data_IF_549819523310
#
_entry.id   IF_549819523310
#
_cell.length_a   1.000
_cell.length_b   1.000
_cell.length_c   1.000
_cell.angle_alpha   90.00
_cell.angle_beta   90.00
_cell.angle_gamma   90.00
#
_symmetry.space_group_name_H-M   'P 1'
#
loop_
_entity.id
_entity.type
_entity.pdbx_description
1 polymer ?
#
# COMPACT_ATOMS: atom_id res chain seq x y z
N UNK A 1 -40.88 11.68 3.28
CA UNK A 1 -41.40 11.72 2.09
C UNK A 1 -42.13 12.39 2.45
N UNK A 2 -42.85 13.34 1.28
CA UNK A 2 -43.61 14.70 1.22
C UNK A 2 -44.40 13.94 0.00
N UNK A 3 -45.80 13.84 0.66
CA UNK A 3 -46.77 13.80 -0.63
C UNK A 3 -47.75 14.43 -0.80
N UNK A 4 -48.28 14.74 -2.23
CA UNK A 4 -49.97 15.66 -2.34
C UNK A 4 -50.83 15.08 -2.56
N UNK A 5 -52.25 14.90 -2.26
CA UNK A 5 -53.34 14.55 -3.19
C UNK A 5 -54.08 15.09 -3.95
N UNK A 6 -53.92 14.35 -5.32
CA UNK A 6 -54.63 15.40 -6.53
C UNK A 6 -55.97 14.08 -6.74
N UNK A 7 -56.93 14.65 -6.72
CA UNK A 7 -58.32 13.48 -6.76
C UNK A 7 -58.05 12.65 -5.68
N UNK A 8 -58.59 11.14 -5.93
CA UNK A 8 -58.07 9.89 -5.79
C UNK A 8 -56.80 9.67 -5.42
N UNK A 9 -55.87 9.70 -5.97
CA UNK A 9 -54.61 9.63 -5.89
C UNK A 9 -53.38 9.86 -5.40
N UNK A 10 -52.29 9.74 -4.48
CA UNK A 10 -51.27 10.45 -3.89
C UNK A 10 -50.52 10.26 -4.96
N UNK A 11 -49.44 11.50 -5.27
CA UNK A 11 -48.45 11.64 -5.74
C UNK A 11 -46.74 12.11 -4.87
N UNK A 12 -46.09 11.56 -5.26
CA UNK A 12 -44.58 11.89 -4.09
C UNK A 12 -44.13 12.98 -4.83
N UNK A 13 -44.32 14.27 -3.81
CA UNK A 13 -43.40 15.34 -4.78
C UNK A 13 -42.31 15.71 -4.00
N UNK A 14 -41.73 14.94 -2.96
CA UNK A 14 -40.42 14.88 -2.50
C UNK A 14 -39.95 13.42 -1.45
N UNK A 15 -38.91 12.63 -2.25
CA UNK A 15 -38.13 12.39 -1.52
C UNK A 15 -37.20 12.90 -0.65
N UNK A 16 -36.63 13.27 1.01
CA UNK A 16 -36.17 13.63 1.95
C UNK A 16 -35.12 12.33 1.78
N UNK A 17 -34.03 12.03 1.65
CA UNK A 17 -32.63 11.07 2.06
C UNK A 17 -32.01 11.65 3.16
N UNK A 18 -32.01 11.37 4.34
CA UNK A 18 -31.09 11.44 5.68
C UNK A 18 -30.29 10.42 5.29
N UNK A 19 -28.88 10.72 4.56
CA UNK A 19 -28.07 9.95 4.95
C UNK A 19 -27.00 10.05 6.09
N UNK A 20 -27.20 9.10 6.87
CA UNK A 20 -26.21 9.52 8.46
C UNK A 20 -24.91 9.17 7.78
N UNK A 21 -23.95 10.28 8.10
CA UNK A 21 -22.83 10.64 8.07
C UNK A 21 -21.84 9.97 9.25
N UNK A 22 -20.64 8.77 8.16
CA UNK A 22 -20.23 8.52 9.57
C UNK A 22 -19.00 9.01 9.99
N UNK A 23 -18.41 9.33 10.70
CA UNK A 23 -17.28 10.23 11.20
C UNK A 23 -16.45 10.08 10.94
N UNK A 24 -15.62 10.05 9.67
CA UNK A 24 -13.92 9.90 9.01
C UNK A 24 -12.81 10.67 10.00
N UNK A 25 -12.45 9.65 10.97
CA UNK A 25 -10.88 10.11 11.78
C UNK A 25 -9.33 10.07 10.95
N UNK A 26 -8.89 11.07 10.55
CA UNK A 26 -7.49 10.78 9.96
C UNK A 26 -6.48 10.97 11.01
N UNK A 27 -5.26 10.47 11.32
CA UNK A 27 -4.05 11.49 12.01
C UNK A 27 -3.08 11.73 10.70
N UNK A 28 -2.83 13.11 11.17
CA UNK A 28 -1.82 13.89 10.77
C UNK A 28 -0.74 14.22 11.37
N UNK A 29 0.72 14.16 11.08
CA UNK A 29 1.65 14.53 11.57
C UNK A 29 2.11 16.01 10.94
N UNK A 30 2.28 16.95 11.92
CA UNK A 30 2.66 18.15 11.02
C UNK A 30 3.82 19.02 11.78
N UNK A 31 4.43 18.97 10.59
CA UNK A 31 6.10 19.29 11.13
C UNK A 31 6.38 20.43 10.25
N UNK A 32 6.85 21.40 11.54
CA UNK A 32 7.64 22.41 10.84
C UNK A 32 9.10 21.78 10.49
N UNK A 33 9.29 23.07 9.77
CA UNK A 33 10.91 22.88 9.62
C UNK A 33 12.07 23.84 10.01
N UNK A 34 11.25 24.86 10.40
CA UNK A 34 11.67 26.38 11.42
C UNK A 34 10.96 26.55 12.74
N UNK A 35 11.03 27.52 13.59
CA UNK A 35 10.61 28.40 14.33
C UNK A 35 9.51 29.11 13.69
N UNK A 36 9.64 29.57 12.85
CA UNK A 36 8.58 30.27 11.97
C UNK A 36 7.42 29.48 11.49
N UNK A 37 7.83 28.67 11.02
CA UNK A 37 6.81 27.46 10.65
C UNK A 37 6.07 26.73 11.85
N UNK A 38 6.70 26.95 13.53
CA UNK A 38 5.83 25.90 14.22
C UNK A 38 5.37 27.04 14.96
N UNK A 39 4.86 28.15 14.78
CA UNK A 39 4.44 29.25 15.46
C UNK A 39 3.07 29.64 14.13
N UNK A 40 2.67 29.02 13.60
CA UNK A 40 1.85 28.65 12.45
C UNK A 40 0.86 27.53 12.76
N UNK A 41 1.18 26.48 13.54
CA UNK A 41 0.69 24.81 13.51
C UNK A 41 -0.77 24.96 14.21
N UNK A 42 -1.07 25.92 15.08
CA UNK A 42 -2.34 26.35 15.60
C UNK A 42 -3.45 26.67 14.75
N UNK A 43 -2.74 27.66 14.04
CA UNK A 43 -3.63 28.55 12.91
C UNK A 43 -4.24 27.33 12.37
N UNK A 44 -3.07 26.69 11.42
CA UNK A 44 -3.30 25.73 10.51
C UNK A 44 -4.70 24.44 11.21
N UNK A 45 -4.21 23.85 12.53
CA UNK A 45 -5.05 22.96 12.97
C UNK A 45 -6.49 23.56 13.36
N UNK A 46 -6.79 24.63 13.28
CA UNK A 46 -8.11 25.28 13.57
C UNK A 46 -8.58 25.30 12.36
N UNK A 47 -7.79 26.30 11.08
CA UNK A 47 -8.08 26.44 10.20
C UNK A 47 -8.70 25.17 8.97
N UNK A 48 -7.99 24.04 9.26
CA UNK A 48 -8.02 22.83 8.28
C UNK A 48 -9.12 22.20 9.23
N UNK A 49 -9.20 21.97 10.34
CA UNK A 49 -10.80 20.96 10.94
C UNK A 49 -11.97 21.83 10.61
N UNK A 50 -12.06 23.58 10.74
CA UNK A 50 -13.00 23.85 10.40
C UNK A 50 -13.76 23.67 8.90
N UNK A 51 -12.58 23.57 8.14
CA UNK A 51 -13.03 23.06 6.83
C UNK A 51 -13.35 21.48 6.73
N UNK A 52 -13.00 20.58 7.32
CA UNK A 52 -13.15 19.06 7.14
C UNK A 52 -14.16 18.79 8.02
N UNK A 53 -14.72 19.85 9.17
CA UNK A 53 -15.98 19.68 10.07
C UNK A 53 -17.13 19.78 8.86
N UNK A 54 -17.31 20.71 7.98
CA UNK A 54 -18.53 20.51 6.91
C UNK A 54 -18.66 19.33 6.62
N UNK A 55 -17.61 18.54 6.39
CA UNK A 55 -18.26 17.26 5.81
C UNK A 55 -18.08 16.16 6.95
N UNK A 56 -17.92 16.28 8.47
CA UNK A 56 -18.00 15.29 8.95
C UNK A 56 -16.41 14.52 9.42
N UNK A 57 -15.42 15.39 8.79
CA UNK A 57 -13.85 14.23 9.25
C UNK A 57 -13.30 15.16 10.12
N UNK A 58 -12.84 14.50 11.00
CA UNK A 58 -12.04 14.75 12.30
C UNK A 58 -11.18 14.49 11.75
N UNK A 59 -9.87 15.71 11.63
CA UNK A 59 -8.31 15.48 11.80
C UNK A 59 -7.57 15.47 13.02
N UNK A 60 -7.02 14.15 13.59
CA UNK A 60 -6.20 13.92 14.50
C UNK A 60 -4.90 14.46 14.74
N UNK A 61 -4.27 15.87 14.49
CA UNK A 61 -3.08 16.20 14.19
C UNK A 61 -2.19 16.38 15.41
N UNK A 62 -1.07 16.07 15.52
CA UNK A 62 0.08 15.56 16.34
C UNK A 62 0.61 16.64 16.04
N UNK A 63 1.44 17.44 16.75
CA UNK A 63 2.47 18.45 16.58
C UNK A 63 3.23 17.58 16.60
N UNK A 64 4.59 17.68 15.84
CA UNK A 64 5.56 17.44 15.88
C UNK A 64 7.22 18.51 16.35
N UNK A 65 8.25 17.99 16.64
CA UNK A 65 9.50 18.81 17.13
C UNK A 65 10.03 19.82 15.58
N UNK A 66 10.70 20.64 15.35
CA UNK A 66 11.22 21.18 14.56
C UNK A 66 12.26 20.08 13.49
N UNK A 67 11.81 19.59 12.16
CA UNK A 67 12.73 18.68 11.62
C UNK A 67 13.43 19.82 11.02
N UNK A 68 14.66 20.12 11.01
CA UNK A 68 16.04 20.28 10.64
C UNK A 68 16.07 20.17 9.04
N UNK A 69 15.99 20.84 8.07
CA UNK A 69 16.46 20.66 6.52
C UNK A 69 17.35 21.04 6.12
N UNK A 70 18.17 21.77 6.69
CA UNK A 70 19.15 22.43 6.14
C UNK A 70 20.68 21.81 5.46
N UNK A 71 20.59 19.97 6.09
CA UNK A 71 21.63 19.61 5.40
C UNK A 71 21.39 18.46 3.94
N UNK A 72 19.90 19.09 3.92
CA UNK A 72 19.09 18.48 2.60
C UNK A 72 19.20 19.80 1.47
N UNK A 73 18.64 21.03 2.20
CA UNK A 73 17.66 21.78 1.23
C UNK A 73 18.83 23.42 1.35
N UNK A 74 20.21 23.76 -0.01
CA UNK A 74 20.43 25.17 0.38
C UNK A 74 19.99 26.38 0.19
N UNK A 75 19.48 27.12 1.09
CA UNK A 75 19.20 28.10 0.95
C UNK A 75 17.74 28.65 1.94
N UNK A 76 16.75 29.10 0.94
CA UNK A 76 15.71 29.34 1.22
C UNK A 76 14.86 29.07 0.31
N UNK A 77 15.02 28.10 -0.75
CA UNK A 77 14.67 27.57 -1.68
C UNK A 77 14.18 26.15 -1.68
N UNK A 78 13.06 25.15 -1.77
CA UNK A 78 13.13 23.96 -1.55
C UNK A 78 13.09 23.74 -3.16
N UNK A 79 13.82 23.19 -3.89
CA UNK A 79 12.94 22.44 -5.36
C UNK A 79 11.75 22.13 -5.27
N UNK A 80 11.03 22.20 -6.40
CA UNK A 80 9.78 21.94 -6.77
C UNK A 80 10.11 21.62 -8.28
N UNK A 81 8.73 20.01 -7.98
CA UNK A 81 8.35 19.73 -9.88
C UNK A 81 7.22 21.06 -10.24
N UNK A 82 6.91 20.88 -11.05
CA UNK A 82 5.69 21.94 -11.51
C UNK A 82 4.02 21.20 -11.18
N UNK A 83 3.23 21.84 -10.71
CA UNK A 83 2.60 21.05 -9.87
C UNK A 83 1.05 20.57 -10.80
N UNK A 84 1.53 19.29 -11.39
CA UNK A 84 0.30 18.49 -11.76
C UNK A 84 0.17 17.44 -11.30
N UNK A 85 -1.24 16.86 -11.14
CA UNK A 85 -1.57 15.95 -10.05
C UNK A 85 -0.42 14.46 -10.45
N UNK A 86 -0.24 14.14 -11.58
CA UNK A 86 0.79 13.19 -11.93
C UNK A 86 2.26 13.26 -11.59
N UNK A 87 2.54 14.37 -11.22
CA UNK A 87 4.02 14.76 -10.44
C UNK A 87 4.59 13.96 -9.42
N UNK A 88 6.19 13.72 -9.21
CA UNK A 88 6.63 12.87 -8.02
C UNK A 88 7.12 13.99 -7.55
N UNK A 89 7.23 13.65 -6.15
CA UNK A 89 8.10 14.56 -5.62
C UNK A 89 9.65 14.98 -5.61
N UNK A 90 9.81 16.11 -5.57
CA UNK A 90 11.15 16.78 -6.22
C UNK A 90 12.51 15.89 -5.69
N UNK A 91 13.87 16.62 -5.84
CA UNK A 91 14.57 15.68 -5.03
C UNK A 91 15.03 15.84 -3.99
N UNK A 92 14.25 17.08 -3.47
CA UNK A 92 14.58 18.38 -1.90
C UNK A 92 13.63 17.71 -1.67
N UNK A 93 12.20 17.19 -1.85
CA UNK A 93 11.23 16.84 -0.94
C UNK A 93 11.43 15.77 -0.48
N UNK A 94 12.02 14.30 -1.60
CA UNK A 94 12.40 13.23 -1.54
C UNK A 94 13.28 12.79 -0.30
N UNK A 95 14.46 14.11 -0.34
CA UNK A 95 15.20 13.83 1.17
C UNK A 95 14.88 14.88 2.25
N UNK A 96 14.05 15.63 2.01
CA UNK A 96 12.87 15.78 3.78
C UNK A 96 12.46 14.75 3.87
N UNK A 97 11.41 13.86 3.06
CA UNK A 97 10.70 13.04 3.52
C UNK A 97 11.01 11.54 4.18
N UNK A 98 12.53 11.98 3.33
CA UNK A 98 13.50 10.85 4.54
C UNK A 98 13.98 10.83 5.35
N UNK A 99 14.46 12.60 5.28
CA UNK A 99 14.87 12.62 7.14
C UNK A 99 13.78 12.43 8.74
N UNK A 100 11.87 12.41 7.92
CA UNK A 100 11.39 12.50 8.62
C UNK A 100 11.12 10.99 9.36
N UNK A 101 11.36 10.30 10.40
CA UNK A 101 11.30 9.03 11.17
C UNK A 101 10.51 8.59 11.90
N UNK A 102 9.22 8.03 11.18
CA UNK A 102 8.30 7.47 12.50
C UNK A 102 7.53 5.99 11.97
N UNK A 103 7.33 5.56 12.83
CA UNK A 103 6.49 4.33 12.72
C UNK A 103 5.29 4.38 13.12
N UNK A 104 4.45 5.74 13.20
CA UNK A 104 2.98 5.82 13.50
C UNK A 104 2.77 6.06 11.70
N UNK A 105 1.78 5.43 11.57
CA UNK A 105 1.20 5.37 10.16
C UNK A 105 0.57 6.83 9.86
N UNK A 106 1.03 7.65 9.90
CA UNK A 106 -0.17 8.79 9.92
C UNK A 106 0.38 9.58 8.82
N UNK A 107 -0.29 10.41 7.77
CA UNK A 107 -0.14 11.58 6.69
C UNK A 107 0.84 13.03 7.49
N UNK A 108 1.34 13.30 6.96
CA UNK A 108 2.66 13.91 7.33
C UNK A 108 2.25 15.44 6.43
N UNK A 109 2.27 16.48 6.71
CA UNK A 109 2.25 17.67 6.90
C UNK A 109 3.81 18.72 7.47
N UNK A 110 4.57 18.67 6.11
CA UNK A 110 5.48 19.99 6.49
C UNK A 110 5.33 21.32 6.28
N UNK A 111 5.66 21.85 7.19
CA UNK A 111 5.49 23.44 7.18
C UNK A 111 6.71 23.69 7.51
N UNK A 112 6.87 24.76 6.42
CA UNK A 112 8.00 25.52 6.25
C UNK A 112 7.79 26.95 5.71
N UNK A 113 8.93 27.89 6.24
CA UNK A 113 9.10 29.16 5.83
C UNK A 113 9.85 29.68 4.47
N UNK A 114 10.23 28.05 3.85
CA UNK A 114 11.09 28.51 2.66
C UNK A 114 10.16 28.89 1.19
N UNK A 115 11.11 28.86 0.10
CA UNK A 115 9.65 29.26 -0.98
C UNK A 115 9.71 28.10 -1.75
N UNK A 116 9.15 27.69 -2.36
CA UNK A 116 9.05 26.40 -3.92
C UNK A 116 9.55 27.17 -5.04
N UNK A 117 10.72 26.52 -5.64
CA UNK A 117 11.33 26.90 -6.98
C UNK A 117 10.16 27.33 -7.92
N UNK A 118 8.79 26.65 -7.28
CA UNK A 118 7.91 26.90 -9.37
C UNK A 118 7.08 27.93 -8.68
N UNK A 119 6.87 28.66 -7.23
CA UNK A 119 6.18 29.23 -6.66
C UNK A 119 4.88 29.45 -6.06
N UNK A 120 4.63 27.57 -6.23
CA UNK A 120 3.58 27.35 -5.57
C UNK A 120 3.38 27.34 -4.16
N UNK A 121 2.25 27.50 -3.50
CA UNK A 121 1.81 27.64 -2.11
C UNK A 121 1.85 26.35 -1.49
N UNK A 122 1.74 25.53 -2.10
CA UNK A 122 1.44 23.72 -1.34
C UNK A 122 1.84 22.91 -2.20
N UNK A 123 1.89 21.44 -2.15
CA UNK A 123 2.20 20.67 -2.39
C UNK A 123 1.54 19.10 -2.02
N UNK A 124 0.99 18.70 -2.01
CA UNK A 124 1.03 17.11 -1.55
C UNK A 124 0.26 16.24 -2.70
N UNK A 125 1.00 14.96 -3.50
CA UNK A 125 1.33 14.06 -4.46
C UNK A 125 -0.54 13.71 -3.79
N UNK A 126 -1.61 13.02 -5.13
CA UNK A 126 -3.28 12.33 -4.76
C UNK A 126 -2.38 11.19 -4.22
N UNK A 127 -3.25 10.54 -3.47
CA UNK A 127 -2.88 9.56 -2.63
C UNK A 127 -1.54 9.45 -1.78
N UNK A 128 -1.27 10.89 -1.80
CA UNK A 128 0.69 10.87 -1.20
C UNK A 128 0.26 10.70 0.30
N UNK A 129 1.75 10.03 1.31
CA UNK A 129 1.67 10.03 2.47
C UNK A 129 2.02 11.93 3.01
N UNK A 130 2.62 12.19 2.08
CA UNK A 130 3.60 13.57 2.47
C UNK A 130 3.19 14.89 1.41
N UNK A 131 2.68 16.05 2.53
CA UNK A 131 2.70 17.15 1.74
C UNK A 131 3.44 18.51 2.45
N UNK A 132 3.32 19.37 1.86
CA UNK A 132 4.16 20.08 2.16
C UNK A 132 3.26 21.80 1.63
N UNK A 133 3.44 22.60 2.79
CA UNK A 133 3.01 23.96 3.27
C UNK A 133 3.97 24.87 2.63
N UNK A 134 4.34 25.95 1.70
CA UNK A 134 5.50 26.63 1.56
C UNK A 134 5.34 28.00 2.22
N UNK A 135 6.16 28.66 2.24
CA UNK A 135 6.53 30.11 2.46
C UNK A 135 4.92 30.79 2.13
N UNK A 136 4.73 30.64 1.06
CA UNK A 136 3.20 31.42 0.42
C UNK A 136 2.26 31.17 0.33
N UNK A 137 1.93 29.61 1.08
CA UNK A 137 1.02 29.36 1.74
C UNK A 137 -0.19 29.83 1.98
N UNK A 138 -1.55 29.64 1.99
CA UNK A 138 -2.83 30.56 2.06
C UNK A 138 -3.10 29.91 3.43
N UNK A 139 -4.04 30.45 3.91
CA UNK A 139 -4.79 29.32 5.28
C UNK A 139 -5.57 28.19 4.78
N UNK A 140 -6.01 28.61 3.23
CA UNK A 140 -6.39 27.06 3.20
C UNK A 140 -5.79 26.25 2.75
N UNK A 141 -4.21 26.05 2.59
CA UNK A 141 -3.59 25.48 1.89
C UNK A 141 -2.87 23.92 2.56
N UNK A 142 -2.59 24.38 3.72
CA UNK A 142 -2.79 22.88 4.26
C UNK A 142 -4.17 22.01 4.21
N UNK A 143 -5.43 22.36 3.86
CA UNK A 143 -6.51 21.52 3.56
C UNK A 143 -6.87 21.47 2.35
N UNK A 144 -6.20 21.85 1.77
CA UNK A 144 -6.09 21.48 -0.06
C UNK A 144 -5.09 20.48 -0.28
N UNK A 145 -3.98 20.85 0.61
CA UNK A 145 -2.66 19.12 0.63
C UNK A 145 -3.48 17.84 1.10
N UNK A 146 -3.99 18.24 2.30
CA UNK A 146 -4.43 16.94 2.68
C UNK A 146 -5.81 16.91 1.62
N UNK A 147 -5.97 17.36 1.37
CA UNK A 147 -7.62 16.68 -0.11
C UNK A 147 -7.00 15.83 -1.10
N UNK A 148 -5.77 16.47 -1.09
CA UNK A 148 -5.15 15.30 -2.37
C UNK A 148 -4.49 14.31 -1.90
N UNK A 149 -3.82 14.37 -0.87
CA UNK A 149 -3.52 13.08 0.03
C UNK A 149 -4.06 12.26 0.58
N UNK A 150 -5.36 12.86 1.11
CA UNK A 150 -6.06 11.93 2.20
C UNK A 150 -7.47 11.24 1.30
N UNK A 151 -8.03 12.36 0.58
CA UNK A 151 -9.02 11.93 -0.18
C UNK A 151 -9.16 11.83 -1.44
N UNK A 152 -8.22 11.89 -2.30
CA UNK A 152 -7.86 11.91 -3.72
C UNK A 152 -8.19 13.05 -4.47
N UNK A 153 -8.92 14.14 -3.79
CA UNK A 153 -9.35 15.46 -4.07
C UNK A 153 -8.60 15.96 -5.85
N UNK A 154 -9.11 16.16 -6.87
CA UNK A 154 -8.33 16.73 -7.81
C UNK A 154 -8.62 18.28 -8.14
N UNK A 155 -7.98 18.95 -9.08
CA UNK A 155 -8.41 20.23 -8.73
C UNK A 155 -9.42 20.22 -9.72
N UNK A 156 -10.70 21.42 -9.56
CA UNK A 156 -11.64 21.30 -10.54
C UNK A 156 -11.64 22.13 -11.61
N UNK A 157 -10.43 22.47 -12.46
CA UNK A 157 -10.11 22.56 -13.68
C UNK A 157 -9.71 21.38 -14.82
N UNK A 158 -9.21 20.64 -13.53
CA UNK A 158 -8.57 19.53 -14.34
C UNK A 158 -10.11 18.53 -14.65
N UNK A 159 -10.40 18.15 -13.45
CA UNK A 159 -12.07 17.51 -13.88
C UNK A 159 -13.26 18.24 -13.97
N UNK A 160 -13.55 19.40 -14.17
CA UNK A 160 -14.29 19.56 -14.91
C UNK A 160 -14.11 20.81 -15.70
N UNK A 161 -12.98 21.22 -16.06
CA UNK A 161 -12.72 22.22 -17.15
C UNK A 161 -13.08 23.95 -16.48
N UNK A 162 -13.42 23.79 -15.36
CA UNK A 162 -13.23 25.54 -14.95
C UNK A 162 -12.04 25.86 -15.43
N UNK A 163 -12.32 27.60 -15.35
CA UNK A 163 -10.85 28.28 -15.35
C UNK A 163 -10.14 28.24 -13.85
N UNK A 164 -8.71 27.90 -13.81
CA UNK A 164 -8.21 28.06 -12.88
C UNK A 164 -8.43 29.69 -11.85
N UNK A 165 -8.23 29.21 -10.49
CA UNK A 165 -8.39 30.63 -9.70
C UNK A 165 -10.35 31.30 -9.93
N UNK A 166 -11.05 30.49 -10.13
CA UNK A 166 -12.02 31.23 -10.52
C UNK A 166 -13.16 30.70 -10.46
N UNK A 167 -12.77 29.24 -8.93
CA UNK A 167 -14.32 29.42 -8.23
C UNK A 167 -14.18 29.21 -6.62
N UNK A 168 -14.81 29.35 -6.18
CA UNK A 168 -14.71 29.27 -4.43
C UNK A 168 -14.95 27.86 -3.84
N UNK A 169 -14.08 26.60 -5.09
CA UNK A 169 -13.65 25.44 -4.31
C UNK A 169 -12.59 25.40 -3.28
N UNK A 170 -12.43 24.40 -2.80
CA UNK A 170 -11.21 24.25 -1.94
C UNK A 170 -9.97 23.53 -2.74
N UNK A 171 -10.11 23.32 -3.77
CA UNK A 171 -9.19 22.27 -4.57
C UNK A 171 -9.25 23.02 -5.59
N UNK A 172 -9.36 24.32 -5.99
CA UNK A 172 -8.75 25.32 -6.87
C UNK A 172 -7.91 25.70 -5.82
N UNK A 173 -6.72 27.19 -6.90
CA UNK A 173 -5.80 27.80 -6.38
C UNK A 173 -6.55 29.29 -6.18
N UNK A 174 -7.63 29.82 -6.31
CA UNK A 174 -8.01 30.60 -5.24
C UNK A 174 -8.49 30.69 -3.93
N UNK A 175 -8.61 31.50 -3.20
CA UNK A 175 -9.13 31.87 -1.70
C UNK A 175 -10.22 30.22 -1.32
N UNK A 176 -10.88 30.18 -1.95
CA UNK A 176 -12.07 29.78 -1.91
C UNK A 176 -11.89 28.14 -0.71
N UNK A 177 -12.99 27.59 0.13
CA UNK A 177 -12.74 26.90 0.90
C UNK A 177 -13.86 25.42 0.94
N UNK A 178 -14.93 26.00 -0.37
CA UNK A 178 -16.05 25.19 -0.87
C UNK A 178 -15.61 23.75 -1.15
N UNK A 179 -16.06 22.55 0.08
CA UNK A 179 -16.06 21.38 -0.90
C UNK A 179 -17.29 20.93 -1.45
N UNK A 180 -17.30 20.58 -2.79
CA UNK A 180 -18.41 20.36 -3.42
C UNK A 180 -19.00 18.85 -3.24
N UNK A 181 -20.27 19.14 -4.02
CA UNK A 181 -21.10 17.69 -3.55
C UNK A 181 -20.27 16.59 -4.31
N UNK A 182 -19.52 16.30 -5.48
CA UNK A 182 -18.20 15.51 -5.82
C UNK A 182 -17.22 14.83 -4.30
N UNK A 183 -16.51 16.03 -4.12
CA UNK A 183 -15.48 16.20 -3.15
C UNK A 183 -16.62 15.30 -1.82
N UNK A 184 -18.00 15.61 -1.77
CA UNK A 184 -18.39 14.78 -0.27
C UNK A 184 -18.44 13.37 -0.48
N UNK A 185 -19.18 13.23 -1.89
CA UNK A 185 -19.51 12.16 -2.15
C UNK A 185 -17.82 10.98 -2.52
N UNK A 186 -17.16 11.43 -2.71
CA UNK A 186 -15.95 10.86 -2.40
C UNK A 186 -15.21 10.76 -1.31
N UNK A 187 -15.33 11.26 -0.55
CA UNK A 187 -14.92 11.43 1.00
C UNK A 187 -15.81 10.33 1.66
N UNK A 188 -17.22 10.35 1.64
CA UNK A 188 -18.05 9.41 2.29
C UNK A 188 -18.56 8.22 1.26
N UNK A 189 -17.69 7.97 0.37
CA UNK A 189 -17.98 6.78 -0.53
C UNK A 189 -17.63 5.37 0.96
N UNK A 190 -18.22 4.67 1.34
CA UNK A 190 -18.24 3.36 2.03
C UNK A 190 -16.60 2.55 1.10
N UNK A 191 -16.49 2.44 0.00
CA UNK A 191 -15.55 1.96 -0.71
C UNK A 191 -14.47 3.04 -0.60
N UNK A 192 -14.27 3.62 0.04
CA UNK A 192 -12.84 5.10 -0.05
C UNK A 192 -12.44 4.47 1.86
N UNK A 193 -11.06 4.07 1.48
CA UNK A 193 -10.57 3.78 2.72
C UNK A 193 -9.39 4.54 3.28
N UNK A 194 -8.87 4.62 4.28
CA UNK A 194 -8.04 5.38 4.55
C UNK A 194 -7.02 4.69 5.09
N UNK A 195 -5.88 5.43 3.91
CA UNK A 195 -4.30 4.21 4.36
C UNK A 195 -3.74 4.07 5.36
N UNK A 196 -3.48 3.49 5.74
CA UNK A 196 -2.19 3.02 7.03
C UNK A 196 -0.69 2.65 6.30
N UNK A 197 -0.18 3.54 6.30
CA UNK A 197 1.08 3.21 5.46
C UNK A 197 2.42 2.92 6.88
N UNK A 198 2.62 1.38 6.76
CA UNK A 198 3.07 0.46 7.14
C UNK A 198 4.51 0.38 6.27
N UNK A 199 5.03 -0.40 7.67
CA UNK A 199 6.87 -0.40 7.33
C UNK A 199 6.95 -1.99 6.69
N UNK A 200 8.07 -2.39 5.33
CA UNK A 200 8.45 -3.23 4.64
C UNK A 200 9.27 -3.84 5.77
N UNK A 201 7.86 -4.99 5.95
CA UNK A 201 8.20 -6.61 6.11
C UNK A 201 7.45 -7.46 5.77
N UNK A 202 6.64 -6.98 4.97
CA UNK A 202 5.70 -7.92 4.57
C UNK A 202 5.79 -8.52 2.81
N UNK A 203 7.28 -8.86 2.57
CA UNK A 203 7.51 -9.63 0.90
C UNK A 203 7.40 -10.99 1.37
N UNK A 204 6.65 -11.82 2.35
CA UNK A 204 6.89 -13.49 2.14
C UNK A 204 5.43 -14.04 1.30
N UNK A 205 6.10 -14.37 0.11
CA UNK A 205 6.10 -15.94 -0.39
C UNK A 205 5.78 -16.79 0.84
N UNK A 206 5.46 -18.21 0.41
CA UNK A 206 5.47 -19.53 0.87
C UNK A 206 5.98 -19.62 2.33
N UNK A 207 5.34 -19.68 3.02
CA UNK A 207 5.86 -19.82 4.55
C UNK A 207 5.70 -21.06 4.52
N UNK A 208 5.62 -21.96 3.86
CA UNK A 208 6.38 -23.50 4.22
C UNK A 208 7.29 -24.16 3.74
N UNK A 209 8.25 -22.75 2.85
CA UNK A 209 9.53 -23.00 2.24
C UNK A 209 10.50 -22.30 2.72
N UNK A 210 11.81 -22.43 2.01
CA UNK A 210 12.64 -21.69 2.58
C UNK A 210 12.64 -19.86 1.71
N UNK A 211 13.06 -19.15 2.16
CA UNK A 211 12.96 -17.53 1.85
C UNK A 211 13.40 -17.49 0.32
N UNK A 212 15.11 -17.45 0.23
CA UNK A 212 15.40 -17.25 -0.93
C UNK A 212 16.97 -17.82 -0.71
N UNK A 213 17.90 -18.04 -2.02
CA UNK A 213 18.85 -18.77 -2.56
C UNK A 213 20.27 -17.35 -2.22
N UNK A 214 21.12 -17.21 -1.98
CA UNK A 214 22.47 -16.56 -2.16
C UNK A 214 23.20 -16.83 -3.49
N UNK A 215 24.02 -16.06 -4.14
CA UNK A 215 24.58 -16.22 -5.21
C UNK A 215 25.42 -17.43 -5.02
N UNK A 216 26.05 -17.82 -4.05
CA UNK A 216 26.59 -18.92 -3.59
C UNK A 216 25.90 -20.00 -2.92
N UNK A 217 24.53 -20.50 -3.23
CA UNK A 217 23.57 -21.27 -2.83
C UNK A 217 23.17 -21.34 -1.71
N UNK A 218 23.83 -20.85 -1.20
CA UNK A 218 23.45 -20.57 0.51
C UNK A 218 21.94 -19.77 0.40
N UNK A 219 20.91 -21.12 1.28
CA UNK A 219 19.83 -20.97 2.01
C UNK A 219 19.74 -19.75 2.70
N UNK A 220 18.74 -18.92 2.46
CA UNK A 220 18.34 -17.96 3.65
C UNK A 220 16.90 -17.76 3.85
N UNK A 221 16.71 -17.76 5.16
CA UNK A 221 15.40 -17.59 5.70
C UNK A 221 15.52 -16.05 6.61
N UNK A 222 16.52 -16.09 7.87
CA UNK A 222 16.59 -14.55 8.96
C UNK A 222 17.74 -14.13 8.42
N UNK A 223 17.71 -12.85 8.91
CA UNK A 223 19.13 -11.46 8.66
C UNK A 223 18.89 -11.30 10.48
N UNK A 224 20.17 -11.56 10.54
CA UNK A 224 21.00 -11.06 11.92
C UNK A 224 22.05 -10.00 11.71
N UNK A 225 22.27 -8.99 12.06
CA UNK A 225 22.96 -7.80 12.66
C UNK A 225 23.16 -7.95 14.28
N UNK A 226 24.95 -7.74 14.95
CA UNK A 226 25.22 -7.81 15.76
C UNK A 226 24.75 -9.19 17.09
N UNK A 227 23.97 -9.88 16.21
CA UNK A 227 23.25 -10.95 16.80
C UNK A 227 22.11 -11.01 17.50
N UNK A 228 21.31 -9.72 16.69
CA UNK A 228 19.74 -9.83 17.03
C UNK A 228 19.21 -9.64 15.48
N UNK A 229 18.10 -10.45 15.49
CA UNK A 229 17.46 -10.34 14.51
C UNK A 229 16.25 -9.16 13.66
N UNK A 230 17.02 -8.59 12.05
CA UNK A 230 16.81 -7.47 11.95
C UNK A 230 15.34 -7.72 10.52
N UNK A 231 14.43 -7.20 10.27
CA UNK A 231 14.23 -6.92 9.16
C UNK A 231 15.02 -6.15 8.46
N UNK A 232 14.85 -6.87 6.68
CA UNK A 232 15.42 -6.41 6.00
C UNK A 232 14.67 -6.04 4.26
N UNK A 233 15.03 -5.14 3.34
CA UNK A 233 14.39 -5.22 2.25
C UNK A 233 15.29 -5.77 1.46
N UNK A 234 14.81 -6.99 0.66
CA UNK A 234 15.61 -7.50 -0.39
C UNK A 234 15.51 -6.65 -1.76
N UNK A 235 16.30 -6.07 -2.43
CA UNK A 235 16.43 -5.78 -3.80
C UNK A 235 16.55 -6.99 -4.51
N UNK A 236 15.90 -7.12 -5.12
CA UNK A 236 15.36 -8.23 -6.20
C UNK A 236 16.52 -8.32 -7.13
N UNK A 237 17.30 -9.27 -7.51
CA UNK A 237 18.56 -9.05 -8.20
C UNK A 237 17.86 -9.90 -9.48
N UNK A 238 18.73 -9.70 -10.28
CA UNK A 238 18.30 -10.23 -11.93
C UNK A 238 18.23 -11.39 -12.18
N UNK A 239 19.28 -12.27 -11.46
CA UNK A 239 19.43 -13.52 -11.65
C UNK A 239 18.72 -14.51 -10.42
N UNK A 240 17.15 -14.75 -10.44
CA UNK A 240 16.95 -15.64 -9.31
C UNK A 240 17.74 -16.00 -7.91
N UNK A 241 18.69 -15.34 -7.22
CA UNK A 241 18.78 -15.17 -6.49
C UNK A 241 18.88 -14.00 -5.77
N UNK A 242 19.27 -13.45 -4.36
CA UNK A 242 19.54 -12.46 -3.15
C UNK A 242 20.82 -12.30 -3.27
N UNK A 243 21.49 -11.36 -4.12
CA UNK A 243 22.56 -10.61 -4.27
C UNK A 243 22.80 -9.36 -3.59
N UNK A 244 21.86 -8.74 -3.26
CA UNK A 244 22.01 -7.33 -2.82
C UNK A 244 20.96 -7.10 -1.35
N UNK A 245 20.96 -6.52 -0.08
CA UNK A 245 19.55 -6.69 0.91
C UNK A 245 19.84 -5.14 1.11
N UNK A 246 18.62 -4.49 1.38
CA UNK A 246 19.04 -2.83 2.53
C UNK A 246 18.50 -3.25 3.88
N UNK A 247 19.41 -2.30 4.37
CA UNK A 247 18.94 -2.18 5.71
C UNK A 247 19.58 -1.08 6.51
N UNK A 248 18.73 -0.09 7.44
CA UNK A 248 18.73 1.05 7.44
C UNK A 248 19.38 2.37 6.42
N UNK A 249 19.07 2.46 5.05
CA UNK A 249 19.05 2.99 3.73
C UNK A 249 20.53 2.81 3.45
N UNK A 250 21.54 1.42 4.11
CA UNK A 250 22.41 1.38 3.35
C UNK A 250 22.53 -0.51 2.79
N UNK A 251 23.36 -0.27 1.62
CA UNK A 251 22.68 -1.46 0.35
C UNK A 251 24.12 -2.35 1.11
N UNK A 252 23.62 -3.64 1.38
CA UNK A 252 24.75 -4.87 1.78
C UNK A 252 24.61 -6.02 0.58
N UNK A 253 26.08 -5.93 0.17
CA UNK A 253 26.27 -6.83 -1.06
C UNK A 253 26.58 -8.77 -0.43
N UNK A 254 26.05 -9.45 -1.05
CA UNK A 254 26.70 -11.25 -0.69
C UNK A 254 28.22 -11.19 -0.73
N UNK A 255 28.77 -11.33 0.30
CA UNK A 255 30.44 -11.91 0.29
C UNK A 255 29.96 -13.59 0.81
N UNK A 256 30.65 -14.47 -0.59
CA UNK A 256 30.75 -15.85 -0.62
C UNK A 256 32.03 -16.15 0.62
N UNK A 257 32.68 -15.28 0.78
CA UNK A 257 33.84 -16.14 1.79
C UNK A 257 33.47 -15.82 3.10
N UNK A 258 32.79 -14.38 3.26
CA UNK A 258 32.45 -14.23 4.60
C UNK A 258 31.08 -14.97 5.05
N UNK A 259 30.02 -15.28 4.31
CA UNK A 259 28.75 -15.91 4.19
C UNK A 259 27.80 -14.93 4.70
N UNK A 260 27.91 -13.53 4.10
CA UNK A 260 27.58 -12.71 4.94
C UNK A 260 26.91 -11.96 3.89
N UNK A 261 25.68 -10.52 3.89
CA UNK A 261 25.78 -9.33 3.28
C UNK A 261 26.88 -8.26 3.72
N UNK A 262 27.60 -7.75 3.44
CA UNK A 262 28.61 -6.70 3.72
C UNK A 262 28.61 -5.77 3.48
N UNK A 263 28.45 -4.65 4.44
CA UNK A 263 29.07 -2.97 3.89
C UNK A 263 29.90 -2.74 5.01
N UNK A 264 30.95 -2.56 3.79
CA UNK A 264 32.59 -2.38 4.74
C UNK A 264 32.70 -2.99 5.82
N UNK A 265 32.69 -2.64 7.28
CA UNK A 265 33.04 -3.81 8.39
C UNK A 265 31.52 -4.07 8.88
N UNK A 266 30.58 -3.65 7.97
CA UNK A 266 29.26 -4.43 9.05
C UNK A 266 29.05 -5.29 8.49
N UNK A 267 28.23 -6.57 8.78
CA UNK A 267 27.82 -7.92 8.46
C UNK A 267 26.79 -8.26 8.92
N UNK A 268 25.79 -8.41 7.64
CA UNK A 268 24.74 -9.36 7.96
C UNK A 268 24.37 -10.25 7.41
N UNK A 269 24.43 -11.05 8.89
CA UNK A 269 24.53 -12.93 8.85
C UNK A 269 23.02 -13.57 8.31
N UNK A 270 22.61 -14.28 7.23
CA UNK A 270 21.66 -14.78 6.78
C UNK A 270 21.83 -16.69 7.70
N UNK A 271 20.38 -16.68 7.76
CA UNK A 271 20.77 -18.31 8.42
C UNK A 271 19.12 -18.85 8.12
N UNK A 272 19.67 -20.25 8.04
CA UNK A 272 18.64 -21.28 7.07
C UNK A 272 17.91 -21.71 8.70
N UNK A 273 16.64 -21.96 8.48
CA UNK A 273 16.01 -22.05 9.65
C UNK A 273 14.98 -23.48 8.91
N UNK A 274 14.59 -24.32 9.85
CA UNK A 274 13.54 -25.24 9.91
C UNK A 274 12.61 -24.58 8.93
N UNK A 275 11.82 -25.82 8.20
CA UNK A 275 10.93 -25.35 7.28
C UNK A 275 9.71 -26.25 7.21
N UNK A 276 8.40 -26.10 7.14
CA UNK A 276 7.49 -27.03 7.09
C UNK A 276 8.04 -28.23 5.85
N UNK A 277 8.38 -27.60 4.52
CA UNK A 277 8.96 -27.47 3.46
C UNK A 277 10.76 -27.52 3.16
N UNK A 278 11.17 -28.36 4.11
CA UNK A 278 13.22 -27.79 4.24
C UNK A 278 13.75 -27.94 3.00
N UNK A 279 13.37 -28.89 1.85
CA UNK A 279 13.56 -29.64 0.57
C UNK A 279 13.33 -28.56 -0.73
N UNK A 280 12.62 -27.18 -0.40
CA UNK A 280 12.04 -26.40 -1.24
C UNK A 280 12.73 -25.08 -0.83
N UNK A 281 12.77 -23.78 -2.23
CA UNK A 281 13.51 -22.74 -1.74
C UNK A 281 12.53 -21.94 -2.69
N UNK A 282 12.43 -20.80 -2.37
CA UNK A 282 11.77 -20.02 -3.99
C UNK A 282 12.81 -19.28 -4.84
N UNK A 283 12.43 -19.10 -6.09
CA UNK A 283 13.88 -17.97 -7.15
C UNK A 283 13.29 -16.75 -7.33
N UNK A 284 13.68 -15.77 -7.49
CA UNK A 284 13.26 -14.57 -8.08
C UNK A 284 13.68 -13.79 -9.57
N UNK A 285 12.86 -13.40 -9.55
CA UNK A 285 12.94 -12.77 -11.44
C UNK A 285 12.54 -11.59 -11.25
N UNK A 286 12.94 -10.16 -11.82
CA UNK A 286 12.51 -9.00 -11.92
C UNK A 286 11.90 -9.00 -13.42
N UNK A 287 10.59 -8.52 -13.39
CA UNK A 287 9.43 -7.68 -14.09
C UNK A 287 10.24 -6.73 -14.88
N UNK A 288 10.99 -5.69 -14.53
CA UNK A 288 11.65 -4.69 -14.93
C UNK A 288 10.83 -3.39 -14.51
N UNK A 289 9.88 -3.48 -14.27
CA UNK A 289 8.95 -2.39 -13.83
C UNK A 289 8.93 -1.77 -12.77
N UNK A 290 9.83 -2.08 -11.45
CA UNK A 290 10.48 -1.49 -11.00
C UNK A 290 9.36 -1.89 -9.48
N UNK A 291 8.31 -2.25 -10.15
CA UNK A 291 6.77 -2.55 -9.04
C UNK A 291 6.25 -4.18 -8.72
N UNK A 292 6.84 -4.84 -9.54
CA UNK A 292 6.93 -6.01 -9.50
C UNK A 292 7.99 -7.31 -9.46
N UNK A 293 7.99 -8.76 -9.03
CA UNK A 293 8.85 -9.81 -9.19
C UNK A 293 7.93 -10.59 -9.62
N UNK A 294 8.98 -11.43 -10.22
CA UNK A 294 8.15 -13.09 -10.02
C UNK A 294 9.04 -13.68 -9.38
N UNK A 295 8.50 -14.73 -8.79
CA UNK A 295 9.08 -16.18 -7.93
C UNK A 295 8.43 -17.03 -8.26
N UNK A 296 9.18 -17.97 -7.96
CA UNK A 296 8.57 -19.97 -8.21
C UNK A 296 9.18 -20.52 -7.36
N UNK A 297 8.55 -21.77 -6.72
CA UNK A 297 9.48 -22.79 -5.95
C UNK A 297 10.02 -23.53 -6.61
N UNK A 298 10.87 -24.13 -6.22
CA UNK A 298 12.47 -24.95 -6.97
C UNK A 298 12.35 -26.08 -5.75
N UNK A 299 12.84 -27.48 -5.79
CA UNK A 299 13.52 -28.58 -4.70
C UNK A 299 14.82 -28.36 -4.95
N UNK A 300 15.22 -27.79 -3.38
CA UNK A 300 16.75 -27.77 -3.23
C UNK A 300 17.24 -28.45 -1.98
N UNK A 301 17.86 -29.51 -2.11
CA UNK A 301 18.76 -30.29 -1.22
C UNK A 301 19.82 -30.56 -1.26
N UNK A 302 20.03 -31.28 -0.11
CA UNK A 302 21.48 -31.25 0.69
C UNK A 302 22.75 -31.06 -0.45
N UNK A 303 22.12 -31.70 -1.49
CA UNK A 303 22.85 -32.09 -2.59
C UNK A 303 23.26 -30.89 -3.55
N UNK A 304 22.35 -30.24 -3.84
CA UNK A 304 21.73 -28.56 -4.14
C UNK A 304 23.00 -27.96 -4.10
N UNK A 305 22.88 -27.99 -2.09
CA UNK A 305 23.98 -26.72 -1.28
C UNK A 305 25.24 -27.19 -1.44
N UNK A 306 25.26 -28.42 -2.03
CA UNK A 306 26.99 -28.67 -2.13
C UNK A 306 27.94 -28.35 -3.57
N UNK A 307 26.94 -27.71 -4.70
CA UNK A 307 27.39 -27.30 -5.62
C UNK A 307 28.12 -26.00 -5.43
N UNK A 308 29.02 -26.03 -6.36
CA UNK A 308 29.98 -24.15 -6.70
C UNK A 308 29.07 -23.52 -7.46
N UNK A 309 28.83 -24.27 -8.79
CA UNK A 309 27.97 -23.28 -9.62
C UNK A 309 26.52 -22.88 -9.33
N UNK A 310 26.05 -22.30 -8.57
CA UNK A 310 24.88 -21.88 -8.07
C UNK A 310 23.59 -21.54 -9.87
N UNK A 311 24.37 -20.88 -10.40
CA UNK A 311 23.98 -20.06 -11.50
C UNK A 311 23.41 -21.15 -12.71
N UNK A 312 24.32 -22.10 -13.32
CA UNK A 312 23.99 -23.64 -13.67
C UNK A 312 22.62 -24.37 -13.20
N UNK A 313 23.22 -24.15 -11.79
CA UNK A 313 22.25 -25.76 -10.83
C UNK A 313 20.66 -24.51 -10.82
N UNK A 314 20.48 -23.37 -11.04
CA UNK A 314 19.27 -22.72 -10.78
C UNK A 314 19.10 -23.14 -12.28
N UNK A 315 19.77 -22.43 -13.25
CA UNK A 315 19.35 -22.91 -15.09
C UNK A 315 18.15 -24.15 -14.99
N UNK A 316 19.31 -25.08 -14.21
CA UNK A 316 18.66 -26.36 -14.68
C UNK A 316 17.43 -27.12 -14.15
N UNK A 317 17.19 -26.25 -12.68
CA UNK A 317 16.04 -26.62 -11.91
C UNK A 317 14.76 -25.92 -13.04
N UNK A 318 15.11 -25.08 -13.49
CA UNK A 318 14.06 -23.84 -13.94
C UNK A 318 13.69 -24.29 -15.64
N UNK A 319 14.60 -25.15 -15.96
CA UNK A 319 14.52 -25.15 -17.87
C UNK A 319 13.33 -25.65 -18.06
N UNK A 320 12.45 -26.46 -17.24
CA UNK A 320 11.23 -26.86 -17.44
C UNK A 320 9.90 -26.13 -17.56
N UNK A 321 10.37 -24.92 -16.93
CA UNK A 321 9.66 -23.78 -16.02
C UNK A 321 9.17 -22.85 -17.34
N UNK A 322 7.65 -22.54 -17.51
CA UNK A 322 7.11 -21.57 -18.31
C UNK A 322 6.76 -20.55 -17.67
N UNK A 323 6.22 -19.36 -17.99
CA UNK A 323 5.44 -18.24 -17.61
C UNK A 323 4.47 -18.31 -16.92
N UNK A 324 3.78 -19.64 -16.97
CA UNK A 324 2.73 -19.71 -16.11
C UNK A 324 3.22 -19.94 -14.72
N UNK A 325 4.42 -20.65 -14.53
CA UNK A 325 4.87 -21.36 -13.21
C UNK A 325 5.11 -20.38 -12.18
N UNK A 326 5.54 -19.39 -12.68
CA UNK A 326 5.86 -18.48 -11.59
C UNK A 326 4.81 -17.55 -11.11
N UNK A 327 4.77 -16.97 -10.22
CA UNK A 327 3.77 -16.16 -9.10
C UNK A 327 4.27 -14.85 -9.06
N UNK A 328 3.61 -13.96 -9.45
CA UNK A 328 3.93 -12.47 -9.31
C UNK A 328 3.58 -11.70 -7.94
N UNK A 329 4.33 -10.90 -7.34
CA UNK A 329 4.59 -10.37 -6.24
C UNK A 329 5.12 -9.19 -6.11
N UNK A 330 4.02 -7.93 -6.00
CA UNK A 330 4.62 -6.71 -5.55
C UNK A 330 5.73 -6.30 -5.01
N UNK A 331 6.91 -5.60 -5.44
CA UNK A 331 7.43 -5.03 -3.90
C UNK A 331 6.66 -4.26 -2.90
N UNK A 332 7.27 -4.48 -2.21
CA UNK A 332 6.81 -4.39 -0.58
C UNK A 332 6.48 -2.84 -0.59
N UNK A 333 4.69 -2.02 -0.86
CA UNK A 333 4.20 -1.15 -1.69
C UNK A 333 4.29 0.02 -0.74
N UNK A 334 4.84 0.89 -1.81
CA UNK A 334 5.19 2.94 -0.75
C UNK A 334 4.23 3.09 -2.41
N UNK A 335 4.51 2.72 -3.17
CA UNK A 335 3.77 3.44 -4.60
C UNK A 335 2.37 2.61 -5.28
N UNK A 336 1.69 3.90 -4.80
CA UNK A 336 0.12 3.85 -5.69
C UNK A 336 0.40 2.98 -7.32
N UNK A 337 1.02 3.26 -7.50
CA UNK A 337 1.30 3.24 -9.77
C UNK A 337 1.36 1.59 -9.33
N UNK A 338 2.32 1.35 -8.50
CA UNK A 338 2.76 -0.48 -8.11
C UNK A 338 1.48 -1.18 -7.89
N UNK A 339 0.58 -0.96 -7.08
CA UNK A 339 -0.70 -1.03 -7.02
C UNK A 339 -1.40 -1.90 -8.16
N UNK A 340 -1.60 -0.57 -9.03
CA UNK A 340 -2.38 -0.51 -10.50
C UNK A 340 -1.83 -1.44 -11.07
N UNK A 341 -0.21 -1.62 -11.20
CA UNK A 341 0.56 -2.97 -11.70
C UNK A 341 -0.24 -4.46 -11.87
N UNK A 342 -0.19 -4.56 -10.37
CA UNK A 342 -0.14 -5.45 -9.60
C UNK A 342 -1.70 -6.08 -10.29
N UNK A 343 -2.54 -5.25 -9.68
CA UNK A 343 -4.10 -5.57 -9.84
C UNK A 343 -4.20 -5.76 -11.17
N UNK A 344 -3.72 -5.22 -12.50
CA UNK A 344 -4.01 -5.59 -13.61
C UNK A 344 -3.22 -6.84 -14.21
N UNK A 345 -2.20 -6.95 -13.89
CA UNK A 345 -1.71 -8.31 -13.99
C UNK A 345 -2.51 -9.68 -13.32
N UNK A 346 -3.08 -9.41 -12.27
CA UNK A 346 -3.66 -10.55 -11.62
C UNK A 346 -4.82 -10.44 -12.27
N UNK A 347 -5.80 -9.42 -13.20
CA UNK A 347 -6.77 -9.21 -13.66
C UNK A 347 -6.70 -10.11 -15.21
N UNK A 348 -5.24 -9.78 -15.36
CA UNK A 348 -5.09 -10.16 -16.75
C UNK A 348 -4.62 -11.91 -17.19
N UNK A 349 -4.35 -12.31 -15.78
CA UNK A 349 -4.25 -13.83 -15.11
C UNK A 349 -5.64 -14.49 -15.15
N UNK A 350 -6.50 -13.67 -13.98
CA UNK A 350 -7.86 -14.03 -14.08
C UNK A 350 -8.81 -14.00 -15.39
N UNK A 351 -8.73 -13.44 -16.08
CA UNK A 351 -9.21 -13.74 -17.58
C UNK A 351 -8.79 -15.00 -18.68
N UNK A 352 -7.73 -15.64 -17.88
CA UNK A 352 -6.88 -16.71 -18.85
C UNK A 352 -7.45 -18.04 -18.26
N UNK A 353 -7.89 -18.90 -19.22
CA UNK A 353 -8.45 -20.35 -18.80
C UNK A 353 -7.13 -20.88 -17.98
N UNK A 354 -7.88 -21.53 -17.04
CA UNK A 354 -6.98 -22.80 -16.10
C UNK A 354 -6.48 -24.08 -16.39
N UNK A 355 -5.50 -24.88 -16.46
CA UNK A 355 -5.80 -26.31 -16.63
C UNK A 355 -6.36 -27.15 -16.06
N UNK A 356 -6.61 -28.15 -15.73
CA UNK A 356 -7.50 -29.13 -14.73
C UNK A 356 -5.88 -29.15 -13.55
N UNK A 357 -4.79 -29.14 -13.87
CA UNK A 357 -3.44 -29.45 -12.45
C UNK A 357 -3.57 -27.98 -11.73
N UNK A 358 -3.52 -26.87 -12.46
CA UNK A 358 -3.83 -25.37 -11.83
C UNK A 358 -5.39 -25.66 -10.78
N UNK A 359 -6.46 -25.77 -11.34
CA UNK A 359 -7.37 -25.85 -10.35
C UNK A 359 -7.13 -26.82 -8.94
N UNK A 360 -6.81 -28.13 -9.74
CA UNK A 360 -6.46 -29.10 -8.65
C UNK A 360 -5.52 -28.89 -7.10
N UNK A 361 -4.29 -28.21 -8.16
CA UNK A 361 -3.31 -27.71 -7.29
C UNK A 361 -3.59 -26.42 -6.14
N UNK A 362 -4.41 -25.43 -7.15
CA UNK A 362 -5.06 -24.31 -6.39
C UNK A 362 -5.93 -24.67 -5.10
N UNK A 363 -6.95 -25.30 -5.53
CA UNK A 363 -7.76 -25.73 -4.71
C UNK A 363 -7.20 -26.53 -3.67
N UNK A 364 -6.45 -27.33 -3.55
CA UNK A 364 -5.41 -28.10 -2.61
C UNK A 364 -4.66 -26.76 -1.66
N UNK A 365 -3.71 -25.67 -2.20
CA UNK A 365 -3.59 -24.64 -1.39
C UNK A 365 -4.40 -24.04 -0.61
N UNK A 366 -5.76 -23.72 -1.37
CA UNK A 366 -6.93 -22.90 -0.64
C UNK A 366 -7.39 -24.13 0.58
N UNK A 367 -7.42 -24.85 0.47
CA UNK A 367 -7.80 -25.94 1.51
C UNK A 367 -6.70 -26.06 2.99
N UNK A 368 -5.79 -25.95 2.17
CA UNK A 368 -4.21 -26.18 3.12
C UNK A 368 -3.97 -24.78 4.27
N UNK A 369 -4.60 -23.38 3.21
CA UNK A 369 -4.42 -22.18 4.20
C UNK A 369 -5.32 -21.96 4.92
N UNK A 370 -6.59 -22.42 5.30
CA UNK A 370 -8.09 -22.53 6.20
C UNK A 370 -7.14 -22.57 7.82
N UNK A 371 -6.22 -23.53 7.75
CA UNK A 371 -5.79 -23.58 8.60
C UNK A 371 -4.70 -22.75 9.53
N UNK A 372 -4.50 -21.08 9.04
CA UNK A 372 -3.55 -21.05 9.10
C UNK A 372 -4.27 -19.75 9.83
N UNK A 373 -3.58 -18.84 10.96
CA UNK A 373 -4.17 -17.64 11.50
C UNK A 373 -3.55 -16.45 10.72
N UNK A 374 -2.38 -16.09 9.86
CA UNK A 374 -2.07 -15.19 9.63
C UNK A 374 -2.66 -14.89 7.97
N UNK A 375 -3.89 -13.82 8.24
CA UNK A 375 -4.54 -13.19 7.29
C UNK A 375 -3.87 -12.61 6.38
N UNK A 376 -2.70 -11.99 6.11
CA UNK A 376 -1.45 -11.52 5.31
C UNK A 376 -1.21 -12.46 4.07
N UNK A 377 -1.37 -13.91 4.52
CA UNK A 377 -0.57 -14.85 4.02
C UNK A 377 -1.81 -15.78 3.49
N UNK A 378 -2.67 -15.41 3.90
CA UNK A 378 -3.71 -16.19 3.36
C UNK A 378 -4.12 -15.18 2.29
N UNK A 379 -4.15 -14.41 2.03
CA UNK A 379 -4.42 -13.28 1.08
C UNK A 379 -3.26 -13.54 -0.20
N UNK A 380 -2.18 -13.46 0.03
CA UNK A 380 -1.26 -14.32 -0.46
C UNK A 380 -1.91 -15.40 -1.77
N UNK A 381 -1.71 -16.15 -1.06
CA UNK A 381 -2.09 -17.74 -1.52
C UNK A 381 -3.44 -17.60 -2.47
N UNK A 382 -4.01 -16.75 -2.07
CA UNK A 382 -5.62 -16.32 -2.24
C UNK A 382 -5.49 -15.96 -3.97
N UNK A 383 -4.51 -14.27 -3.94
CA UNK A 383 -3.99 -13.43 -5.18
C UNK A 383 -3.04 -14.89 -5.84
N UNK A 384 -2.57 -15.84 -5.31
CA UNK A 384 -1.49 -17.01 -6.34
C UNK A 384 -2.25 -18.15 -6.86
N UNK A 385 -3.21 -18.36 -6.51
CA UNK A 385 -4.26 -19.40 -7.36
C UNK A 385 -5.21 -18.94 -8.63
N UNK A 386 -5.26 -19.97 -9.69
CA UNK A 386 -6.14 -19.44 -10.79
C UNK A 386 -7.88 -18.96 -9.72
N UNK A 387 -8.45 -18.40 -10.88
CA UNK A 387 -9.70 -17.80 -10.38
C UNK A 387 -10.79 -19.09 -10.48
N UNK A 388 -10.24 -19.80 -11.27
CA UNK A 388 -11.20 -21.45 -11.73
C UNK A 388 -11.08 -22.15 -10.09
N UNK A 389 -10.15 -22.14 -9.58
CA UNK A 389 -9.52 -22.39 -8.51
C UNK A 389 -10.64 -22.27 -7.46
N UNK A 390 -10.51 -20.56 -7.25
CA UNK A 390 -11.70 -19.97 -6.13
C UNK A 390 -12.82 -20.52 -6.43
N UNK A 391 -13.39 -20.55 -7.54
CA UNK A 391 -15.13 -20.75 -7.75
C UNK A 391 -14.99 -21.88 -7.57
N UNK A 392 -13.91 -23.01 -6.92
CA UNK A 392 -14.51 -24.32 -6.28
C UNK A 392 -14.69 -24.84 -5.53
N UNK A 393 -14.31 -23.63 -4.24
CA UNK A 393 -14.33 -23.72 -3.16
C UNK A 393 -15.89 -23.57 -2.75
N UNK A 394 -16.49 -24.21 -1.64
CA UNK A 394 -17.81 -24.38 -0.97
C UNK A 394 -18.18 -22.78 -0.37
N UNK A 395 -19.22 -22.62 0.05
CA UNK A 395 -19.34 -20.54 0.44
C UNK A 395 -18.48 -21.23 1.81
N UNK A 396 -18.91 -21.84 2.64
CA UNK A 396 -18.30 -21.97 3.94
C UNK A 396 -16.80 -22.05 3.58
N UNK A 397 -16.40 -22.70 2.92
CA UNK A 397 -14.74 -22.29 2.75
C UNK A 397 -14.49 -21.05 2.10
N UNK A 398 -15.30 -20.35 1.64
CA UNK A 398 -14.79 -18.97 0.55
C UNK A 398 -14.86 -17.91 2.25
N UNK A 399 -15.87 -18.14 2.76
CA UNK A 399 -16.37 -17.29 4.12
C UNK A 399 -15.16 -17.44 5.09
N UNK A 400 -14.99 -18.77 5.39
CA UNK A 400 -13.82 -19.24 6.54
C UNK A 400 -12.26 -18.65 6.04
N UNK A 401 -12.26 -18.45 4.72
CA UNK A 401 -10.83 -17.91 4.01
C UNK A 401 -11.31 -16.19 4.09
N UNK A 402 -12.01 -15.51 3.70
CA UNK A 402 -12.17 -14.33 3.65
C UNK A 402 -12.42 -13.61 5.78
N UNK A 403 -12.92 -14.79 6.62
CA UNK A 403 -12.74 -13.78 8.20
C UNK A 403 -11.39 -14.62 8.45
N UNK A 404 -10.30 -15.15 8.10
CA UNK A 404 -8.71 -15.47 8.48
C UNK A 404 -7.99 -14.26 7.72
N UNK A 405 -8.40 -13.66 6.64
CA UNK A 405 -7.77 -12.31 6.31
C UNK A 405 -8.36 -11.51 6.52
N UNK A 406 -9.59 -11.28 7.50
CA UNK A 406 -10.30 -10.03 8.08
C UNK A 406 -9.32 -10.11 9.44
N UNK A 407 -8.90 -10.99 9.92
CA UNK A 407 -8.32 -10.97 11.63
C UNK A 407 -6.66 -9.76 11.32
N UNK A 408 -6.65 -9.26 10.37
CA UNK A 408 -5.31 -8.41 10.35
C UNK A 408 -5.83 -6.68 11.07
N UNK A 409 -4.98 -6.13 11.69
CA UNK A 409 -5.24 -5.14 12.20
C UNK A 409 -5.43 -3.92 11.49
N UNK A 410 -4.78 -4.13 10.62
CA UNK A 410 -5.68 -2.96 8.98
C UNK A 410 -5.30 -3.91 7.47
N UNK A 411 -6.41 -4.18 6.73
CA UNK A 411 -6.23 -4.56 6.01
C UNK A 411 -5.73 -3.54 4.43
N UNK A 412 -3.95 -4.32 3.76
CA UNK A 412 -3.74 -4.38 2.92
C UNK A 412 -4.23 -4.34 1.79
N UNK A 413 -4.29 -3.29 0.60
CA UNK A 413 -4.37 -3.68 -0.62
C UNK A 413 -4.90 -4.87 -1.45
N UNK A 414 -3.23 -5.62 -1.40
CA UNK A 414 -3.05 -6.90 -1.46
C UNK A 414 -4.80 -8.34 -0.55
N UNK A 415 -4.78 -8.13 0.70
CA UNK A 415 -5.81 -8.23 0.84
C UNK A 415 -7.12 -7.95 0.91
N UNK A 416 -7.07 -6.55 0.52
CA UNK A 416 -8.68 -6.14 -0.73
C UNK A 416 -8.86 -7.29 -1.82
N UNK A 417 -7.73 -6.90 -2.65
CA UNK A 417 -7.75 -7.41 -3.37
C UNK A 417 -8.14 -9.08 -3.63
N UNK A 418 -7.53 -10.05 -2.95
CA UNK A 418 -7.83 -11.26 -2.23
C UNK A 418 -9.89 -11.46 -1.88
N UNK A 419 -9.94 -10.57 -1.14
CA UNK A 419 -11.14 -10.57 -0.75
C UNK A 419 -12.05 -10.16 -1.71
N UNK A 420 -11.63 -9.54 -2.86
CA UNK A 420 -12.66 -8.99 -3.61
C UNK A 420 -13.00 -10.07 -4.76
N UNK A 421 -10.79 -11.04 -4.96
CA UNK A 421 -11.66 -12.40 -5.83
C UNK A 421 -12.39 -13.27 -4.84
N UNK A 422 -12.50 -13.34 -3.64
CA UNK A 422 -12.96 -14.59 -3.42
C UNK A 422 -15.06 -14.13 -3.34
N UNK A 423 -14.74 -12.80 -3.49
CA UNK A 423 -16.34 -12.48 -3.12
C UNK A 423 -16.66 -12.75 -4.44
N UNK A 424 -16.15 -12.72 -5.66
CA UNK A 424 -16.74 -13.20 -7.22
C UNK A 424 -16.99 -14.22 -7.61
N UNK A 425 -16.23 -15.36 -6.61
CA UNK A 425 -16.66 -16.35 -6.84
C UNK A 425 -17.81 -17.11 -5.96
N UNK A 426 -18.44 -16.30 -5.00
CA UNK A 426 -19.54 -16.49 -4.24
C UNK A 426 -20.43 -16.52 -5.43
N UNK A 427 -21.30 -17.88 -5.61
CA UNK A 427 -22.34 -18.04 -6.45
C UNK A 427 -23.51 -17.48 -5.73
N UNK A 428 -24.41 -17.01 -6.60
CA UNK A 428 -26.14 -16.12 -6.91
C UNK A 428 -26.88 -16.76 -5.65
N UNK A 429 -26.72 -18.09 -5.48
CA UNK A 429 -28.05 -18.93 -4.61
C UNK A 429 -27.14 -18.67 -3.12
N UNK A 430 -25.70 -18.41 -2.57
CA UNK A 430 -25.03 -17.91 -1.38
C UNK A 430 -24.93 -16.55 -1.07
N UNK A 431 -25.86 -15.28 -2.06
CA UNK A 431 -25.66 -14.24 -1.93
C UNK A 431 -26.22 -13.65 -0.89
N UNK A 432 -27.63 -14.21 -0.27
CA UNK A 432 -28.29 -14.01 1.12
C UNK A 432 -27.36 -14.46 2.28
N UNK A 433 -26.40 -15.72 1.90
CA UNK A 433 -25.51 -16.00 3.47
C UNK A 433 -24.66 -15.21 3.60
N UNK A 434 -24.18 -14.20 2.24
CA UNK A 434 -23.31 -13.51 2.81
C UNK A 434 -23.25 -12.35 2.99
N UNK A 435 -24.24 -11.71 2.62
CA UNK A 435 -24.79 -10.31 2.97
C UNK A 435 -25.57 -10.42 4.68
N UNK A 436 -25.75 -11.73 5.21
CA UNK A 436 -26.08 -12.13 6.53
C UNK A 436 -24.30 -11.74 7.06
N UNK A 437 -23.92 -12.80 6.56
CA UNK A 437 -22.65 -12.84 7.41
C UNK A 437 -21.76 -11.77 7.60
N UNK A 438 -21.79 -10.58 6.29
CA UNK A 438 -21.47 -9.22 6.38
C UNK A 438 -22.03 -8.40 7.84
N UNK A 439 -23.14 -8.62 7.91
CA UNK A 439 -24.68 -7.39 9.04
C UNK A 439 -24.04 -8.56 10.65
N UNK A 440 -23.38 -10.03 10.50
CA UNK A 440 -23.68 -10.35 11.97
C UNK A 440 -22.17 -10.18 12.46
N UNK A 441 -21.32 -9.39 12.03
CA UNK A 441 -19.86 -9.19 12.12
C UNK A 441 -19.51 -7.62 12.39
N UNK A 442 -20.41 -6.86 13.18
CA UNK A 442 -20.49 -5.70 13.42
C UNK A 442 -19.52 -5.55 14.61
N UNK A 443 -19.16 -6.83 15.22
CA UNK A 443 -18.01 -7.00 16.43
C UNK A 443 -16.30 -6.40 15.97
N UNK A 444 -15.83 -6.76 14.90
CA UNK A 444 -14.52 -6.38 14.12
C UNK A 444 -14.48 -4.79 13.62
N UNK A 445 -15.31 -4.59 12.94
CA UNK A 445 -15.63 -2.81 12.67
C UNK A 445 -15.55 -1.90 13.87
N UNK A 446 -15.52 -2.04 15.15
CA UNK A 446 -16.37 -1.39 16.13
C UNK A 446 -15.07 -1.53 17.74
N UNK A 447 -13.99 -2.32 17.25
CA UNK A 447 -12.70 -2.42 18.02
C UNK A 447 -11.89 -0.65 17.88
N UNK A 448 -12.48 0.03 18.59
CA UNK A 448 -11.88 1.44 18.61
C UNK A 448 -10.67 1.50 18.88
#
# INVERSE_FOLDING_TARGET
>A
MATIKQGDRWKVIGAFMLVHISSKEVNVALVPTDAVSQNKLDGIIASTQAIYDKIGVKVNFKKEGILNIDSVVSGNTIQTEKNTLTSTYSTDQQKINALYQSTESNYVLFVTDKNSSTGQQGYMRLNGQFGYVFKSGLTKTPAHELGHGIFKLEHPFETYKTTESSTDLLMDYSSGTVLNHQDWKQVNDPAFKLYAFQSQASGELNKYAHLALTPSGVVIDEFYLNNEKIVIAVVIAKNYTIKTVKYNDKFYEWNSTAKAFTNGAEKIIAKKVSKTIDNKVNLFRTRGDGCTYDYVLVEWNAEDEKISDTDNRVQEKIKTFTDADWKPSPFDIKDASCSNNFAQELLARDQKECSLSEIQDGLAELKAVMKLTDGEKVATSVNNVCMSAIRNLTYPEIESIIKIIATQTVIKERSELAILRLMSAIKTDNYANYYNFLEKDTGYANKK
#
